data_IF_756948021977
#
_entry.id   IF_756948021977
#
_cell.length_a   1.000
_cell.length_b   1.000
_cell.length_c   1.000
_cell.angle_alpha   90.00
_cell.angle_beta   90.00
_cell.angle_gamma   90.00
#
_symmetry.space_group_name_H-M   'P 1'
#
loop_
_entity.id
_entity.type
_entity.pdbx_description
1 polymer ?
#
# COMPACT_ATOMS: atom_id res chain seq x y z
N UNK A 1 11.31 -2.81 -4.00
CA UNK A 1 11.72 -1.95 -3.34
C UNK A 1 11.45 -0.40 -4.50
N UNK A 2 11.94 -0.43 -5.66
CA UNK A 2 11.35 0.48 -6.64
C UNK A 2 10.17 1.20 -6.43
N UNK A 3 8.91 0.37 -6.72
CA UNK A 3 7.69 1.04 -6.55
C UNK A 3 6.79 1.58 -5.93
N UNK A 4 7.07 1.53 -4.47
CA UNK A 4 7.15 3.05 -3.31
C UNK A 4 7.79 3.91 -3.49
N UNK A 5 9.03 3.81 -3.94
CA UNK A 5 9.43 5.22 -3.77
C UNK A 5 9.27 5.71 -4.82
N UNK A 6 9.18 4.92 -6.24
CA UNK A 6 8.56 5.71 -7.82
C UNK A 6 7.32 6.62 -7.74
N UNK A 7 6.51 5.58 -6.29
CA UNK A 7 5.04 6.74 -6.00
C UNK A 7 5.08 7.89 -5.27
N UNK A 8 5.99 8.06 -5.01
CA UNK A 8 6.79 9.81 -4.14
C UNK A 8 7.09 10.41 -5.35
N UNK A 9 7.87 10.07 -5.87
CA UNK A 9 8.98 10.46 -7.46
C UNK A 9 8.43 11.96 -7.40
N UNK A 10 7.24 12.43 -7.89
CA UNK A 10 6.53 13.60 -8.38
C UNK A 10 6.64 14.71 -7.30
N UNK A 11 7.20 14.51 -5.71
CA UNK A 11 6.88 14.71 -5.40
C UNK A 11 8.49 15.51 -4.53
N UNK A 12 9.10 16.95 -4.70
CA UNK A 12 10.44 16.78 -4.20
C UNK A 12 10.28 16.36 -2.70
N UNK A 13 11.68 16.17 -2.75
CA UNK A 13 11.83 16.17 -1.02
C UNK A 13 11.09 15.12 -0.41
N UNK A 14 10.56 14.43 -1.15
CA UNK A 14 9.61 12.77 -0.71
C UNK A 14 10.38 11.58 -0.82
N UNK A 15 10.62 10.73 0.06
CA UNK A 15 10.95 9.54 0.05
C UNK A 15 10.36 8.43 1.04
N UNK A 16 10.80 7.07 0.82
CA UNK A 16 10.07 6.10 1.47
C UNK A 16 10.99 5.24 2.01
N UNK A 17 11.12 5.13 3.50
CA UNK A 17 11.62 4.01 4.60
C UNK A 17 10.81 2.50 4.42
N UNK A 18 11.27 1.56 3.63
CA UNK A 18 10.78 0.73 3.99
C UNK A 18 10.89 -0.21 5.28
N UNK A 19 10.38 -0.44 5.90
CA UNK A 19 10.23 -1.99 7.44
C UNK A 19 9.38 -2.83 6.76
N UNK A 20 8.21 -2.72 5.78
CA UNK A 20 7.29 -3.90 5.51
C UNK A 20 7.60 -4.20 4.02
N UNK A 21 7.33 -4.83 3.17
CA UNK A 21 7.17 -5.23 2.06
C UNK A 21 8.12 -5.18 1.20
N UNK A 22 9.59 -5.38 1.94
CA UNK A 22 10.74 -5.61 1.18
C UNK A 22 11.15 -7.22 0.47
N UNK A 23 11.80 -6.96 -0.68
CA UNK A 23 11.31 -8.22 -1.17
C UNK A 23 10.36 -9.07 -2.14
N UNK A 24 8.65 -8.08 -1.51
CA UNK A 24 7.52 -8.67 -2.25
C UNK A 24 7.61 -8.15 -3.79
N UNK A 25 7.23 -9.24 -4.61
CA UNK A 25 7.02 -8.71 -6.07
C UNK A 25 5.54 -8.35 -5.98
N UNK A 26 4.46 -7.75 -6.47
CA UNK A 26 3.35 -7.46 -7.39
C UNK A 26 2.72 -8.73 -8.05
N UNK A 27 1.78 -9.62 -7.43
CA UNK A 27 1.41 -10.72 -8.11
C UNK A 27 0.39 -10.17 -9.25
N UNK A 28 0.55 -8.61 -9.62
CA UNK A 28 -0.34 -8.40 -10.36
C UNK A 28 -0.04 -6.92 -10.49
N UNK A 29 -0.91 -6.26 -11.78
CA UNK A 29 -0.40 -4.83 -12.01
C UNK A 29 -0.77 -3.91 -11.29
N UNK A 30 -0.14 -2.85 -10.87
CA UNK A 30 -0.21 -1.76 -9.88
C UNK A 30 -0.39 -0.35 -10.71
N UNK A 31 -1.98 0.13 -10.36
CA UNK A 31 -2.04 1.19 -11.50
C UNK A 31 -2.32 2.53 -10.47
N UNK A 32 -1.31 4.41 -10.55
CA UNK A 32 -2.32 5.29 -10.00
C UNK A 32 -3.09 5.59 -10.49
N UNK A 33 -3.91 5.93 -10.15
CA UNK A 33 -5.33 6.60 -10.95
C UNK A 33 -6.23 7.46 -9.99
N UNK A 34 -6.25 8.62 -10.46
CA UNK A 34 -7.36 9.83 -9.87
C UNK A 34 -6.92 9.54 -8.00
N UNK A 35 -5.26 9.03 -7.71
CA UNK A 35 -4.90 9.05 -6.33
C UNK A 35 -3.63 9.74 -6.22
N UNK A 36 -3.63 11.05 -4.93
CA UNK A 36 -2.59 11.57 -4.86
C UNK A 36 -1.74 10.10 -4.37
N UNK A 37 -0.54 10.87 -4.20
CA UNK A 37 1.30 10.13 -4.48
C UNK A 37 0.94 8.86 -3.02
N UNK A 38 0.26 10.23 -1.55
CA UNK A 38 -0.03 9.55 -0.17
C UNK A 38 -1.16 8.43 -0.38
N UNK A 39 -2.09 8.51 -1.28
CA UNK A 39 -3.27 7.74 -1.33
C UNK A 39 -2.74 6.33 -1.82
N UNK A 40 -2.25 6.48 -2.76
CA UNK A 40 -1.12 5.38 -3.66
C UNK A 40 -0.23 4.92 -2.86
N UNK A 41 0.74 5.28 -1.52
CA UNK A 41 1.62 4.71 -0.96
C UNK A 41 0.69 3.80 -0.01
N UNK A 42 -0.32 4.29 0.66
CA UNK A 42 -1.16 3.68 1.85
C UNK A 42 -2.07 2.73 1.36
N UNK A 43 -2.54 2.70 -0.13
CA UNK A 43 -3.35 1.04 -0.29
C UNK A 43 -1.97 0.51 -0.97
N UNK A 44 -0.61 0.71 -1.20
CA UNK A 44 0.37 -0.52 -1.17
C UNK A 44 0.59 -0.89 0.20
N UNK A 45 1.12 0.00 1.25
CA UNK A 45 1.17 -0.73 2.55
C UNK A 45 0.10 -1.53 2.92
N UNK A 46 -1.48 -1.26 2.65
CA UNK A 46 -1.95 -2.38 2.68
C UNK A 46 -2.24 -3.44 2.50
N UNK A 47 -2.02 -3.48 1.18
CA UNK A 47 -1.53 -4.98 0.51
C UNK A 47 -0.82 -6.24 0.79
N UNK A 48 0.41 -5.46 1.80
CA UNK A 48 1.31 -6.00 2.61
C UNK A 48 0.90 -6.34 4.20
N UNK A 49 -0.48 -6.05 4.51
CA UNK A 49 -0.73 -5.82 5.99
C UNK A 49 -0.27 -4.41 6.50
N UNK A 50 0.32 -3.61 5.91
CA UNK A 50 1.05 -2.37 6.99
C UNK A 50 0.60 -0.81 6.97
N UNK A 51 0.88 0.17 7.51
CA UNK A 51 0.40 1.32 7.52
C UNK A 51 2.02 1.72 7.20
N UNK A 52 1.71 3.40 6.80
CA UNK A 52 2.07 4.37 6.66
C UNK A 52 2.42 5.31 8.28
N UNK A 53 3.85 5.79 8.18
CA UNK A 53 3.99 6.75 9.31
C UNK A 53 4.95 7.81 8.69
N UNK A 54 4.61 8.90 9.42
CA UNK A 54 5.40 10.04 8.71
C UNK A 54 6.79 10.28 9.96
N UNK A 55 7.49 10.29 8.66
CA UNK A 55 9.54 10.55 9.38
C UNK A 55 9.55 12.19 9.96
N UNK A 56 9.67 11.93 11.42
CA UNK A 56 9.55 13.39 11.74
C UNK A 56 10.70 14.00 12.66
N UNK A 57 11.95 13.05 12.42
CA UNK A 57 13.14 13.10 12.60
C UNK A 57 14.31 13.46 11.46
N UNK A 58 13.34 14.02 9.88
CA UNK A 58 14.47 13.73 9.04
C UNK A 58 13.72 15.81 8.52
N UNK A 59 14.71 16.20 7.40
CA UNK A 59 13.95 17.43 6.83
C UNK A 59 13.25 17.07 5.30
N UNK A 60 12.69 17.00 5.20
CA UNK A 60 11.75 16.57 4.00
C UNK A 60 10.46 15.81 4.43
N UNK A 61 9.42 15.44 3.07
CA UNK A 61 8.64 14.18 3.02
C UNK A 61 9.18 12.89 3.10
N UNK A 62 9.82 12.94 4.28
CA UNK A 62 9.79 11.19 4.68
C UNK A 62 8.73 10.22 4.83
N UNK A 63 8.43 9.28 4.64
CA UNK A 63 7.26 8.29 5.18
C UNK A 63 8.27 7.50 5.01
N UNK A 64 7.46 6.40 6.63
CA UNK A 64 7.63 4.87 7.05
C UNK A 64 6.91 3.87 5.87
N UNK A 65 7.47 3.03 5.59
CA UNK A 65 6.92 2.07 5.14
C UNK A 65 6.47 0.72 5.45
N UNK A 66 5.37 0.37 6.77
CA UNK A 66 5.76 -0.01 8.25
C UNK A 66 5.95 0.61 9.45
N UNK A 67 6.23 -0.03 10.67
CA UNK A 67 6.59 0.45 11.89
C UNK A 67 7.88 0.90 11.42
N UNK A 68 7.93 2.31 12.31
CA UNK A 68 9.41 2.56 11.76
C UNK A 68 10.64 1.92 12.74
N UNK A 69 12.18 2.15 12.20
CA UNK A 69 12.93 1.44 12.89
C UNK A 69 13.41 2.53 14.09
N UNK A 70 13.44 2.05 15.55
CA UNK A 70 13.74 2.99 16.39
C UNK A 70 14.87 2.60 17.25
N UNK A 71 15.95 2.64 16.69
CA UNK A 71 17.47 1.73 17.26
C UNK A 71 16.91 0.55 17.85
N UNK A 72 17.75 -0.29 18.65
CA UNK A 72 18.21 -1.93 19.60
C UNK A 72 17.43 -1.20 20.45
N UNK A 73 18.26 -0.39 21.28
CA UNK A 73 18.08 0.11 22.52
C UNK A 73 16.20 0.40 23.13
N UNK A 74 15.73 -0.18 24.06
CA UNK A 74 14.65 0.04 24.50
C UNK A 74 14.34 1.11 25.27
N UNK A 75 13.15 1.79 25.26
CA UNK A 75 12.91 3.09 26.34
C UNK A 75 12.15 2.35 27.29
N UNK A 76 12.30 3.25 28.20
CA UNK A 76 11.70 3.00 29.46
C UNK A 76 10.26 4.33 29.31
N UNK A 77 9.23 3.84 30.19
CA UNK A 77 8.01 4.09 29.58
C UNK A 77 8.10 4.51 31.82
N UNK A 78 7.98 5.25 32.62
CA UNK A 78 7.61 5.91 33.39
C UNK A 78 6.01 5.67 34.17
N UNK A 79 5.05 6.53 33.10
CA UNK A 79 4.05 6.27 33.49
C UNK A 79 3.17 4.73 33.52
N UNK A 80 2.00 4.80 34.68
CA UNK A 80 0.77 3.79 34.77
C UNK A 80 -0.22 4.07 33.81
N UNK A 81 -0.60 2.83 32.92
CA UNK A 81 -1.53 2.52 32.23
C UNK A 81 -2.73 2.78 32.98
N UNK A 82 -3.70 4.03 31.62
CA UNK A 82 -5.21 4.50 32.09
C UNK A 82 -5.93 3.22 31.55
N UNK A 83 -5.61 2.97 30.47
CA UNK A 83 -6.36 1.90 29.98
C UNK A 83 -5.82 1.00 29.33
N UNK A 84 -6.23 -0.59 29.22
CA UNK A 84 -5.26 -1.48 28.86
C UNK A 84 -7.27 -2.62 28.16
N UNK A 85 -6.47 -3.42 27.26
CA UNK A 85 -7.37 -4.27 26.47
C UNK A 85 -7.28 -4.70 25.31
N UNK A 86 -8.46 -5.18 24.57
CA UNK A 86 -7.90 -5.43 23.35
C UNK A 86 -8.59 -4.88 22.17
N UNK A 87 -8.19 -4.19 21.29
CA UNK A 87 -8.40 -3.09 20.53
C UNK A 87 -9.65 -3.88 19.44
N UNK A 88 -10.45 -2.90 18.96
CA UNK A 88 -11.49 -3.28 17.86
C UNK A 88 -11.11 -3.66 16.64
N UNK A 89 -9.35 -3.35 16.41
CA UNK A 89 -9.01 -3.60 14.72
C UNK A 89 -8.75 -4.74 15.51
N UNK A 90 -8.77 -5.89 15.89
CA UNK A 90 -8.82 -7.34 15.97
C UNK A 90 -10.12 -8.04 15.27
N UNK A 91 -11.21 -7.37 15.40
CA UNK A 91 -12.27 -8.02 15.29
C UNK A 91 -12.45 -6.87 13.38
N UNK A 92 -12.35 -5.87 12.79
CA UNK A 92 -12.30 -4.97 11.97
C UNK A 92 -11.39 -6.39 10.91
N UNK A 93 -10.12 -6.28 11.40
CA UNK A 93 -9.44 -7.47 10.53
C UNK A 93 -9.79 -8.47 10.27
N UNK A 94 -10.63 -9.10 10.95
CA UNK A 94 -11.59 -10.58 10.48
C UNK A 94 -10.94 -11.53 11.74
N UNK A 95 -10.38 -11.23 12.68
CA UNK A 95 -10.15 -11.97 14.03
C UNK A 95 -9.60 -13.04 13.75
N UNK A 96 -9.77 -14.28 14.33
CA UNK A 96 -9.16 -15.94 13.96
C UNK A 96 -9.40 -15.92 12.39
N UNK A 97 -10.05 -15.27 11.91
CA UNK A 97 -10.79 -15.83 10.66
C UNK A 97 -9.63 -15.70 9.33
N UNK A 98 -8.91 -14.42 9.98
CA UNK A 98 -7.47 -13.78 9.05
C UNK A 98 -6.28 -13.96 9.80
N UNK A 99 -6.19 -14.91 10.81
CA UNK A 99 -5.26 -15.94 11.17
C UNK A 99 -4.85 -14.83 12.56
N UNK A 100 -5.42 -14.05 13.35
CA UNK A 100 -4.96 -12.96 14.08
C UNK A 100 -5.53 -14.21 15.30
N UNK A 101 -4.69 -13.30 16.50
CA UNK A 101 -5.13 -13.87 17.92
C UNK A 101 -5.17 -12.34 18.93
N UNK A 102 -6.22 -12.40 19.29
CA UNK A 102 -6.59 -11.21 20.31
C UNK A 102 -5.72 -10.68 20.60
N UNK A 103 -4.61 -11.39 21.79
CA UNK A 103 -3.65 -11.09 22.02
C UNK A 103 -2.79 -10.68 21.41
N UNK A 104 -2.76 -10.33 19.67
CA UNK A 104 -2.21 -9.40 19.34
C UNK A 104 -2.29 -8.11 18.92
N UNK A 105 -3.52 -7.76 19.70
CA UNK A 105 -4.23 -6.58 19.78
C UNK A 105 -4.66 -6.15 20.71
N UNK A 106 -3.58 -6.43 21.67
CA UNK A 106 -3.76 -6.07 23.08
C UNK A 106 -2.83 -4.94 23.28
N UNK A 107 -3.53 -3.83 23.96
CA UNK A 107 -2.64 -2.47 24.16
C UNK A 107 -2.91 -1.98 25.39
N UNK A 108 -1.82 -1.39 25.76
CA UNK A 108 -2.20 0.15 26.58
C UNK A 108 -1.65 1.09 26.43
N UNK A 109 -2.61 2.05 27.00
CA UNK A 109 -2.96 3.60 26.77
C UNK A 109 -2.09 3.66 28.32
N UNK A 110 -1.10 4.45 27.96
CA UNK A 110 -0.06 5.27 29.25
C UNK A 110 0.74 6.34 28.61
N UNK A 111 0.49 7.05 29.97
CA UNK A 111 0.84 8.68 29.66
C UNK A 111 2.01 8.63 29.82
N UNK A 112 2.98 9.64 29.33
CA UNK A 112 4.53 10.06 29.63
C UNK A 112 4.74 11.38 29.30
N UNK A 113 5.91 11.69 30.48
CA UNK A 113 6.09 13.22 30.20
C UNK A 113 7.34 13.19 29.31
N UNK A 114 7.76 12.44 28.93
CA UNK A 114 9.37 12.06 28.28
C UNK A 114 8.63 11.61 26.75
N UNK A 115 9.08 12.28 26.06
CA UNK A 115 9.21 12.27 24.10
C UNK A 115 9.79 10.95 23.56
N UNK A 116 9.40 9.88 23.20
CA UNK A 116 9.28 8.85 22.78
C UNK A 116 8.97 8.62 21.06
N UNK A 117 9.72 8.10 20.22
CA UNK A 117 9.60 7.60 19.08
C UNK A 117 8.52 6.64 18.76
N UNK A 118 8.00 7.15 17.99
CA UNK A 118 6.98 5.55 17.44
C UNK A 118 8.21 4.75 16.84
N UNK A 119 7.92 3.40 17.29
CA UNK A 119 8.09 1.73 16.76
C UNK A 119 9.26 1.53 17.73
N UNK A 120 9.84 2.15 19.28
CA UNK A 120 10.46 2.07 20.06
C UNK A 120 9.81 1.09 21.06
N UNK A 121 11.18 0.04 20.93
CA UNK A 121 10.71 -1.17 21.74
C UNK A 121 10.70 -0.95 23.61
N UNK A 122 9.63 -1.25 24.59
CA UNK A 122 9.84 -0.98 25.54
C UNK A 122 9.23 -2.13 26.82
N UNK A 123 9.80 -2.32 27.89
CA UNK A 123 9.38 -3.17 28.77
C UNK A 123 8.17 -2.93 29.83
N UNK A 124 7.26 -3.42 29.68
CA UNK A 124 5.72 -2.77 30.08
C UNK A 124 5.21 -4.04 30.85
N UNK A 125 4.64 -3.85 31.97
CA UNK A 125 3.99 -4.76 33.13
C UNK A 125 4.34 -6.23 32.45
N UNK A 126 5.27 -6.74 32.64
CA UNK A 126 6.15 -7.98 32.47
C UNK A 126 6.23 -8.15 31.21
N UNK A 127 5.99 -7.51 30.14
CA UNK A 127 6.03 -7.83 28.71
C UNK A 127 6.83 -7.08 27.71
N UNK A 128 7.40 -7.09 26.92
CA UNK A 128 8.07 -6.40 25.51
C UNK A 128 6.96 -6.29 24.54
N UNK A 129 6.66 -4.76 24.43
CA UNK A 129 6.00 -3.70 23.43
C UNK A 129 6.29 -2.86 22.49
N UNK A 130 5.73 -2.71 21.41
CA UNK A 130 6.00 -1.21 21.04
C UNK A 130 5.43 -0.15 21.33
N UNK A 131 5.69 1.41 21.02
CA UNK A 131 4.96 2.17 20.70
C UNK A 131 4.01 2.31 19.15
N UNK A 132 3.09 2.28 19.16
CA UNK A 132 2.97 1.91 17.78
C UNK A 132 1.48 3.46 17.38
N UNK A 133 0.75 4.08 18.41
CA UNK A 133 0.34 5.59 18.29
C UNK A 133 1.26 5.87 19.35
N UNK A 134 1.10 7.56 19.14
CA UNK A 134 1.36 8.59 20.02
C UNK A 134 0.67 9.61 20.18
N UNK A 135 -0.13 10.01 20.88
CA UNK A 135 -0.93 11.43 21.47
C UNK A 135 0.01 12.68 21.60
N UNK A 136 0.40 13.67 21.08
CA UNK A 136 0.81 14.53 22.13
C UNK A 136 -0.09 15.70 21.93
N UNK A 137 -0.06 16.71 23.77
CA UNK A 137 -1.26 17.60 23.89
C UNK A 137 -0.36 18.79 24.49
N UNK A 138 -0.10 19.42 24.34
CA UNK A 138 0.59 20.83 24.90
C UNK A 138 -0.76 21.54 26.19
N UNK A 139 -0.66 21.40 27.15
CA UNK A 139 -1.45 21.60 28.70
C UNK A 139 -0.42 22.88 29.72
N UNK A 140 -0.91 24.36 29.32
CA UNK A 140 -0.42 24.96 30.61
C UNK A 140 1.17 24.77 29.94
N UNK A 141 1.90 25.21 28.92
CA UNK A 141 3.19 25.17 28.51
C UNK A 141 4.11 24.04 28.32
N UNK A 142 3.29 22.74 28.36
CA UNK A 142 3.84 20.86 28.84
C UNK A 142 3.59 20.86 28.03
N UNK A 143 4.27 19.86 27.27
CA UNK A 143 4.14 18.74 25.82
C UNK A 143 3.57 17.36 27.00
N UNK A 144 2.71 16.92 26.77
CA UNK A 144 2.26 15.68 27.69
C UNK A 144 1.98 14.68 26.48
N UNK A 145 2.54 13.41 26.48
CA UNK A 145 3.01 12.16 25.39
C UNK A 145 1.50 11.19 25.89
N UNK A 146 1.05 10.59 24.87
CA UNK A 146 0.05 8.90 25.13
C UNK A 146 0.25 8.53 24.58
N UNK A 147 1.07 7.48 24.87
CA UNK A 147 1.44 6.41 23.64
C UNK A 147 0.45 4.93 23.63
N UNK A 148 0.50 4.50 22.95
CA UNK A 148 -0.08 2.80 22.82
C UNK A 148 0.76 2.25 22.26
N UNK A 149 1.19 1.78 23.68
CA UNK A 149 1.87 0.57 23.65
C UNK A 149 1.71 -1.64 22.75
N UNK A 150 1.49 -1.57 21.89
CA UNK A 150 1.13 -2.80 21.38
C UNK A 150 2.00 -4.05 20.86
N UNK A 151 1.70 -4.54 19.95
CA UNK A 151 2.38 -5.43 18.95
C UNK A 151 2.31 -5.69 17.59
N UNK A 152 2.90 -5.79 16.75
CA UNK A 152 3.02 -5.47 15.42
C UNK A 152 1.73 -5.56 14.93
N UNK A 153 1.07 -6.61 15.02
CA UNK A 153 -0.70 -6.55 14.80
C UNK A 153 -1.13 -5.37 15.21
N UNK A 154 -1.17 -4.90 16.21
CA UNK A 154 -1.70 -3.60 16.29
C UNK A 154 -1.93 -2.76 14.86
N UNK A 155 -0.32 -2.70 14.46
CA UNK A 155 -0.43 -1.48 13.15
C UNK A 155 -0.89 -2.40 11.90
N UNK A 156 -1.44 -3.18 11.98
CA UNK A 156 -2.06 -4.01 10.31
C UNK A 156 -3.10 -2.90 10.21
N UNK A 157 -3.48 -3.20 8.59
CA UNK A 157 -4.40 -2.59 7.78
C UNK A 157 -4.96 -3.41 6.78
N UNK A 158 -6.12 -2.97 6.80
CA UNK A 158 -6.69 -3.98 5.60
C UNK A 158 -6.45 -3.66 4.48
N UNK A 159 -6.38 -4.56 3.32
CA UNK A 159 -6.04 -3.90 1.85
C UNK A 159 -6.91 -3.10 1.34
N UNK A 160 -6.61 -1.71 0.80
CA UNK A 160 -7.27 -1.15 0.04
C UNK A 160 -7.82 -1.41 -1.04
N UNK A 161 -9.06 -0.66 -1.98
CA UNK A 161 -8.55 -0.79 -3.25
C UNK A 161 -9.05 0.49 -3.86
N UNK A 162 -8.23 0.72 -4.60
CA UNK A 162 -8.59 2.17 -5.96
C UNK A 162 -10.61 2.07 -6.09
N UNK A 163 -11.26 2.61 -5.99
CA UNK A 163 -12.42 2.90 -6.06
C UNK A 163 -13.01 3.47 -7.40
N UNK A 164 -12.24 4.47 -7.88
CA UNK A 164 -12.26 4.94 -8.74
C UNK A 164 -11.50 4.19 -9.79
N UNK A 165 -10.83 3.42 -10.10
CA UNK A 165 -9.89 2.61 -11.46
C UNK A 165 -11.03 1.49 -11.28
N UNK A 166 -12.22 0.62 -10.39
CA UNK A 166 -13.12 -0.47 -10.78
C UNK A 166 -13.74 0.09 -12.02
N UNK A 167 -13.53 -1.05 -13.12
CA UNK A 167 -14.70 -0.42 -14.03
C UNK A 167 -15.08 0.70 -14.90
N UNK A 168 -13.34 1.35 -14.29
CA UNK A 168 -12.85 1.87 -15.68
C UNK A 168 -12.44 1.38 -16.85
N UNK A 169 -12.55 2.18 -18.34
CA UNK A 169 -11.96 2.31 -19.30
C UNK A 169 -10.89 2.54 -19.22
N UNK A 170 -9.45 2.30 -19.70
CA UNK A 170 -8.28 3.46 -19.91
C UNK A 170 -7.54 3.44 -21.36
N UNK A 171 -7.88 4.11 -22.23
CA UNK A 171 -7.37 4.39 -23.48
C UNK A 171 -5.69 3.52 -23.64
N UNK A 172 -5.16 2.95 -24.53
CA UNK A 172 -3.82 2.48 -24.40
C UNK A 172 -3.55 2.10 -26.41
N UNK A 173 -2.30 2.44 -26.54
CA UNK A 173 -1.49 1.58 -27.57
C UNK A 173 -0.65 0.31 -27.55
N UNK A 174 -1.20 -0.86 -28.48
CA UNK A 174 -0.51 -1.52 -28.09
C UNK A 174 0.80 -1.85 -28.87
N UNK A 175 1.70 -2.05 -27.91
CA UNK A 175 2.87 -1.52 -27.95
C UNK A 175 3.82 -2.89 -28.54
N UNK A 176 3.33 -4.18 -28.05
CA UNK A 176 3.65 -5.20 -28.44
C UNK A 176 2.98 -6.88 -28.50
N UNK A 177 2.83 -7.69 -28.91
CA UNK A 177 1.89 -8.86 -28.72
C UNK A 177 2.86 -9.81 -28.82
N UNK A 178 2.35 -10.62 -27.95
CA UNK A 178 3.08 -12.59 -27.66
C UNK A 178 2.41 -13.26 -27.06
N UNK A 179 2.33 -14.43 -27.66
CA UNK A 179 1.11 -15.42 -27.07
C UNK A 179 -0.01 -15.02 -26.79
N UNK A 180 -0.94 -15.38 -25.43
CA UNK A 180 -1.97 -14.62 -25.20
C UNK A 180 -2.27 -13.49 -23.99
N UNK A 181 -1.13 -12.66 -24.32
CA UNK A 181 -0.95 -11.29 -24.24
C UNK A 181 -0.58 -10.12 -25.04
N UNK A 182 -0.95 -9.02 -24.76
CA UNK A 182 -0.25 -7.93 -25.09
C UNK A 182 0.64 -6.94 -24.19
N UNK A 183 1.22 -6.34 -24.32
CA UNK A 183 1.61 -5.01 -23.55
C UNK A 183 1.21 -3.56 -24.45
N UNK A 184 0.68 -3.09 -23.23
CA UNK A 184 0.12 -1.58 -23.60
C UNK A 184 1.01 -0.43 -23.34
N UNK A 185 1.00 0.37 -24.05
CA UNK A 185 1.16 2.26 -23.47
C UNK A 185 -0.02 2.80 -22.83
N UNK A 186 -0.12 2.95 -22.00
CA UNK A 186 -1.58 3.44 -21.71
C UNK A 186 -1.85 4.93 -21.76
N UNK A 187 -2.55 5.73 -21.77
CA UNK A 187 -3.02 6.80 -21.92
C UNK A 187 -2.62 7.73 -20.97
N UNK A 188 -2.67 7.36 -19.91
CA UNK A 188 -2.34 7.58 -18.63
C UNK A 188 -0.80 7.88 -18.37
N UNK A 189 0.02 7.23 -19.03
CA UNK A 189 1.62 7.28 -19.04
C UNK A 189 1.74 7.79 -19.74
N UNK A 190 2.99 8.67 -19.03
CA UNK A 190 4.29 9.76 -20.22
C UNK A 190 4.95 8.67 -21.41
N UNK A 191 5.52 7.53 -20.83
CA UNK A 191 6.37 6.93 -21.41
C UNK A 191 5.83 5.49 -21.00
N UNK A 192 5.98 4.49 -22.05
CA UNK A 192 6.11 2.99 -21.93
C UNK A 192 7.13 2.36 -22.53
N UNK A 193 8.30 1.82 -22.00
CA UNK A 193 8.88 0.94 -22.36
C UNK A 193 8.29 -0.44 -22.52
N UNK A 194 8.81 -1.52 -23.73
CA UNK A 194 8.08 -2.28 -24.21
C UNK A 194 8.95 -3.56 -23.58
N UNK A 195 9.85 -3.36 -23.19
CA UNK A 195 11.04 -4.63 -22.27
C UNK A 195 10.21 -4.57 -20.58
N UNK A 196 9.67 -3.40 -20.18
CA UNK A 196 9.32 -3.03 -19.03
C UNK A 196 7.53 -3.47 -18.91
N UNK A 197 7.04 -3.10 -19.66
CA UNK A 197 5.41 -2.95 -20.25
C UNK A 197 5.07 -4.76 -19.66
N UNK A 198 3.96 -4.44 -18.36
CA UNK A 198 3.20 -5.43 -18.22
C UNK A 198 2.51 -6.16 -19.25
N UNK A 199 2.30 -7.63 -19.86
CA UNK A 199 2.01 -8.40 -20.00
C UNK A 199 0.53 -8.94 -20.07
N UNK A 200 -0.84 -8.09 -20.21
CA UNK A 200 -2.29 -7.91 -19.72
C UNK A 200 -2.15 -9.02 -20.79
N UNK A 201 -3.19 -10.05 -20.02
CA UNK A 201 -4.13 -11.09 -20.68
C UNK A 201 -5.19 -10.24 -21.60
N UNK A 202 -5.00 -10.82 -22.70
CA UNK A 202 -5.77 -10.24 -23.80
C UNK A 202 -6.87 -11.69 -24.09
N UNK A 203 -8.42 -10.94 -24.24
CA UNK A 203 -9.28 -11.89 -24.20
C UNK A 203 -10.48 -11.23 -25.34
N UNK A 204 -10.72 -12.01 -26.54
CA UNK A 204 -11.43 -11.51 -27.29
C UNK A 204 -13.03 -11.66 -27.39
N UNK A 205 -13.49 -10.56 -27.65
CA UNK A 205 -14.76 -10.48 -27.92
C UNK A 205 -15.45 -11.47 -27.75
N UNK A 206 -15.27 -12.07 -28.72
CA UNK A 206 -16.50 -13.32 -29.61
C UNK A 206 -15.77 -14.98 -29.03
N UNK A 207 -15.17 -14.76 -27.32
CA UNK A 207 -14.70 -16.11 -26.86
C UNK A 207 -13.80 -17.13 -28.46
N UNK A 208 -13.73 -16.37 -29.25
CA UNK A 208 -12.79 -17.40 -30.56
C UNK A 208 -11.24 -16.93 -30.00
N UNK A 209 -10.54 -18.42 -29.47
CA UNK A 209 -9.27 -17.94 -28.59
C UNK A 209 -8.14 -17.69 -29.93
N UNK A 210 -8.34 -17.49 -31.38
CA UNK A 210 -7.53 -17.52 -32.48
C UNK A 210 -7.21 -16.10 -33.09
N UNK A 211 -7.74 -15.15 -32.31
CA UNK A 211 -7.42 -13.75 -33.09
C UNK A 211 -6.51 -12.81 -32.14
N UNK A 212 -5.10 -13.46 -31.91
CA UNK A 212 -4.26 -12.17 -31.12
C UNK A 212 -3.94 -11.27 -32.16
N UNK A 213 -4.52 -9.44 -31.80
CA UNK A 213 -3.61 -8.48 -32.60
C UNK A 213 -2.48 -8.60 -33.40
N UNK A 214 -2.56 -8.25 -34.85
CA UNK A 214 -1.34 -8.13 -35.58
C UNK A 214 -0.01 -7.31 -35.03
N UNK A 215 0.34 -6.85 -35.33
CA UNK A 215 1.35 -5.71 -34.71
C UNK A 215 0.61 -3.82 -34.79
N UNK A 216 0.80 -3.41 -34.13
CA UNK A 216 0.85 -2.33 -34.51
C UNK A 216 -0.68 -1.54 -34.25
N UNK A 217 -1.84 -2.19 -33.75
CA UNK A 217 -2.94 -1.44 -33.99
C UNK A 217 -3.34 -0.67 -32.62
N UNK A 218 -3.87 0.29 -32.66
CA UNK A 218 -4.51 1.37 -31.65
C UNK A 218 -5.43 0.62 -31.07
N UNK A 219 -5.44 0.10 -29.53
CA UNK A 219 -6.55 -0.28 -28.88
C UNK A 219 -7.17 0.47 -28.37
N UNK A 220 -8.50 0.71 -29.25
CA UNK A 220 -9.13 2.17 -28.64
C UNK A 220 -10.00 1.75 -27.26
N UNK A 221 -9.90 0.59 -26.93
CA UNK A 221 -10.70 0.66 -25.22
C UNK A 221 -9.84 -0.46 -24.27
N UNK A 222 -9.33 -0.01 -23.28
CA UNK A 222 -8.85 -1.33 -22.91
C UNK A 222 -9.92 -1.03 -21.32
N UNK A 223 -10.84 -1.88 -21.12
CA UNK A 223 -11.52 -1.64 -19.63
C UNK A 223 -11.29 -2.91 -18.91
N UNK A 224 -10.81 -2.62 -17.45
CA UNK A 224 -10.65 -3.28 -16.84
C UNK A 224 -12.00 -4.44 -16.07
N UNK A 225 -11.69 -5.50 -16.79
CA UNK A 225 -12.75 -6.50 -16.13
C UNK A 225 -13.48 -6.20 -14.87
N UNK A 226 -14.81 -6.58 -14.85
CA UNK A 226 -15.35 -6.14 -13.62
C UNK A 226 -15.66 -7.45 -12.56
N UNK A 227 -14.88 -8.27 -13.45
CA UNK A 227 -15.21 -9.84 -12.81
C UNK A 227 -14.19 -10.03 -11.45
N UNK A 228 -15.00 -10.52 -10.62
CA UNK A 228 -13.93 -10.62 -9.35
C UNK A 228 -12.99 -11.80 -9.19
N UNK A 229 -13.25 -12.97 -10.31
CA UNK A 229 -12.47 -14.07 -10.27
C UNK A 229 -11.45 -13.98 -10.97
N UNK A 230 -10.69 -12.88 -11.87
CA UNK A 230 -9.69 -12.50 -12.82
C UNK A 230 -9.78 -10.74 -13.00
N UNK A 231 -9.44 -10.45 -12.09
CA UNK A 231 -9.18 -9.20 -12.05
C UNK A 231 -8.08 -8.39 -12.86
N UNK A 232 -8.33 -8.60 -14.48
CA UNK A 232 -7.67 -8.65 -15.15
C UNK A 232 -8.03 -7.40 -16.33
N UNK A 233 -6.80 -6.39 -17.06
CA UNK A 233 -7.41 -5.46 -17.84
C UNK A 233 -8.08 -6.30 -19.20
N UNK A 234 -9.51 -6.02 -19.45
CA UNK A 234 -10.07 -6.92 -20.37
C UNK A 234 -10.21 -5.73 -21.58
N UNK A 235 -9.77 -6.42 -22.91
CA UNK A 235 -9.34 -5.66 -23.88
C UNK A 235 -10.81 -5.73 -24.60
N UNK A 236 -11.78 -4.58 -24.80
CA UNK A 236 -12.81 -4.86 -25.60
C UNK A 236 -13.24 -4.13 -27.22
N UNK A 237 -11.89 -3.91 -27.03
CA UNK A 237 -12.15 -3.02 -28.89
C UNK A 237 -10.75 -2.74 -29.12
N UNK A 238 -10.26 -3.36 -30.12
CA UNK A 238 -9.11 -2.71 -30.67
C UNK A 238 -9.49 -2.84 -32.22
N UNK A 239 -9.48 -1.15 -33.09
CA UNK A 239 -9.64 -0.81 -34.21
C UNK A 239 -8.10 -1.23 -34.98
N UNK A 240 -8.05 -2.46 -35.88
CA UNK A 240 -7.00 -2.91 -36.80
C UNK A 240 -6.89 -1.67 -37.81
N UNK A 241 -6.02 -0.83 -37.41
CA UNK A 241 -5.59 0.50 -38.87
C UNK A 241 -4.95 -0.62 -39.89
N UNK A 242 -5.54 -0.57 -40.86
CA UNK A 242 -5.20 -1.40 -42.29
C UNK A 242 -5.36 -2.71 -41.93
N UNK A 243 -6.28 -3.30 -42.53
CA UNK A 243 -6.80 -4.35 -43.82
C UNK A 243 -7.36 -4.39 -44.98
N UNK A 244 -6.17 -4.44 -46.17
CA UNK A 244 -6.86 -4.28 -47.28
C UNK A 244 -8.23 -4.96 -47.24
#
# INVERSE_FOLDING_TARGET
MDIAEKAVSSTPGASILCTAGKGEKPGRFLIQYGETDWEFAARLASRVKAVLYPEVCRHGAYLWFGIPECGEKGVKIEGEAYAHGISSRFYELGGDTSGYKSRDFEYYRVGCGQNHGIGAKTAYAGGMWRILEKHIQLLQEEFRYTYILGRDAYASAKPVYNPMFVGQSIHGTVIKTGGDAVRLHLKIDKKQDVSTAYPYPWVPDTGSFWKVPLRFAPAEKCTVCRKPARRCLCISRMRMSGMP
#
